data_IF_364672521408
#
_entry.id   IF_364672521408
#
_cell.length_a   1.000
_cell.length_b   1.000
_cell.length_c   1.000
_cell.angle_alpha   90.00
_cell.angle_beta   90.00
_cell.angle_gamma   90.00
#
_symmetry.space_group_name_H-M   'P 1'
#
loop_
_entity.id
_entity.type
_entity.pdbx_description
1 polymer ?
#
# COMPACT_ATOMS: atom_id res chain seq x y z
N UNK A 1 28.65 55.53 3.00
CA UNK A 1 29.66 54.45 3.61
C UNK A 1 28.68 53.33 3.73
N UNK A 2 28.09 52.68 2.97
CA UNK A 2 28.17 51.76 1.63
C UNK A 2 29.26 50.42 2.34
N UNK A 3 28.68 48.95 2.58
CA UNK A 3 29.54 48.04 2.93
C UNK A 3 28.41 46.76 2.10
N UNK A 4 29.18 46.42 1.09
CA UNK A 4 28.49 45.46 0.47
C UNK A 4 29.06 44.31 0.81
N UNK A 5 28.61 43.39 2.07
CA UNK A 5 29.08 41.91 1.59
C UNK A 5 28.87 40.85 0.75
N UNK A 6 29.45 40.41 -0.22
CA UNK A 6 29.08 39.70 -1.59
C UNK A 6 29.48 38.01 -0.75
N UNK A 7 28.46 37.27 -0.07
CA UNK A 7 28.89 35.95 0.28
C UNK A 7 28.46 35.22 -1.08
N UNK A 8 29.11 34.27 -1.28
CA UNK A 8 29.40 33.34 -2.77
C UNK A 8 28.67 32.16 -1.64
N UNK A 9 28.29 31.56 -1.90
CA UNK A 9 28.51 29.88 -1.61
C UNK A 9 27.83 28.83 -3.31
N UNK A 10 29.56 28.06 -3.08
CA UNK A 10 29.21 27.27 -4.07
C UNK A 10 28.04 26.36 -4.26
N UNK A 11 27.87 25.96 -5.64
CA UNK A 11 27.21 24.98 -6.06
C UNK A 11 28.04 23.65 -5.67
N UNK A 12 27.26 22.64 -5.10
CA UNK A 12 27.90 21.29 -4.53
C UNK A 12 26.70 20.55 -5.92
N UNK A 13 27.62 20.21 -6.83
CA UNK A 13 26.68 18.96 -8.06
C UNK A 13 27.17 17.40 -7.43
N UNK A 14 26.08 17.46 -6.78
CA UNK A 14 26.21 15.72 -6.69
C UNK A 14 25.58 15.13 -7.48
N UNK A 15 26.68 13.90 -8.23
CA UNK A 15 26.16 13.37 -9.05
C UNK A 15 25.15 11.97 -8.75
N UNK A 16 24.29 12.02 -10.02
CA UNK A 16 23.43 10.65 -9.55
C UNK A 16 24.18 9.56 -9.67
N UNK A 17 24.41 8.57 -9.32
CA UNK A 17 24.82 7.69 -9.38
C UNK A 17 24.12 6.51 -9.52
N UNK A 18 23.92 6.10 -10.56
CA UNK A 18 23.16 5.10 -11.05
C UNK A 18 22.72 3.89 -10.99
N UNK A 19 20.97 3.39 -10.58
CA UNK A 19 21.09 1.71 -10.45
C UNK A 19 21.01 1.01 -10.06
N UNK A 20 21.11 0.69 -8.79
CA UNK A 20 21.49 -0.64 -8.16
C UNK A 20 20.14 -1.08 -7.49
N UNK A 21 19.61 -2.03 -7.94
CA UNK A 21 18.50 -2.70 -7.51
C UNK A 21 19.06 -3.26 -6.01
N UNK A 22 18.47 -2.84 -4.70
CA UNK A 22 18.64 -3.21 -3.07
C UNK A 22 18.39 -4.93 -3.38
N UNK A 23 19.75 -5.66 -3.34
CA UNK A 23 19.62 -7.47 -3.00
C UNK A 23 18.55 -7.40 -2.01
N UNK A 24 18.01 -8.20 -1.97
CA UNK A 24 16.91 -9.03 -1.18
C UNK A 24 18.20 -9.54 0.02
N UNK A 25 17.84 -8.71 1.11
CA UNK A 25 18.54 -9.02 2.56
C UNK A 25 17.54 -10.56 2.96
N UNK A 26 18.94 -11.54 2.95
CA UNK A 26 18.24 -12.96 3.66
C UNK A 26 17.23 -12.78 5.04
N UNK A 27 16.08 -13.29 5.00
CA UNK A 27 14.94 -13.37 6.18
C UNK A 27 15.60 -14.22 7.31
N UNK A 28 16.13 -13.97 8.61
CA UNK A 28 16.75 -15.00 9.33
C UNK A 28 14.82 -15.14 10.41
N UNK A 29 14.89 -16.69 10.14
CA UNK A 29 13.76 -17.18 10.77
C UNK A 29 12.90 -17.75 10.60
N UNK A 30 12.94 -17.91 8.42
CA UNK A 30 11.21 -18.95 8.45
C UNK A 30 11.73 -20.28 8.92
N UNK A 31 9.96 -20.87 9.37
CA UNK A 31 9.86 -21.92 10.12
C UNK A 31 9.63 -23.28 8.94
N UNK A 32 10.16 -24.35 8.74
CA UNK A 32 10.11 -25.45 7.91
C UNK A 32 8.90 -26.23 8.30
N UNK A 33 7.59 -25.64 8.05
CA UNK A 33 6.02 -26.51 7.88
C UNK A 33 5.26 -25.83 6.79
N UNK A 34 4.88 -26.36 6.06
CA UNK A 34 3.82 -26.26 4.95
C UNK A 34 2.91 -25.51 5.10
N UNK A 35 2.72 -24.74 6.55
CA UNK A 35 1.90 -23.50 6.45
C UNK A 35 2.37 -22.14 5.68
N UNK A 36 2.42 -21.80 4.10
CA UNK A 36 2.94 -20.88 3.39
C UNK A 36 2.68 -19.61 4.39
N UNK A 37 4.33 -18.64 3.58
CA UNK A 37 4.61 -17.54 4.83
C UNK A 37 3.42 -16.20 4.47
N UNK A 38 3.36 -15.41 5.41
CA UNK A 38 2.29 -13.98 5.71
C UNK A 38 3.45 -13.36 6.23
N UNK A 39 2.80 -12.05 5.61
CA UNK A 39 3.18 -10.67 6.53
C UNK A 39 2.16 -10.23 7.37
N UNK A 40 2.04 -10.35 8.60
CA UNK A 40 1.10 -9.25 9.34
C UNK A 40 1.59 -7.96 9.74
N UNK A 41 0.62 -6.83 9.06
CA UNK A 41 0.41 -5.54 9.46
C UNK A 41 0.08 -5.53 10.69
N UNK A 42 0.79 -5.40 11.62
CA UNK A 42 0.39 -5.23 13.49
C UNK A 42 0.43 -3.99 13.76
N UNK A 43 -0.93 -3.20 13.81
CA UNK A 43 -0.71 -1.51 14.30
C UNK A 43 -1.67 -1.36 15.17
N UNK A 44 -0.99 -0.10 15.84
CA UNK A 44 -1.56 0.41 16.87
C UNK A 44 -2.75 1.28 16.44
N UNK A 45 -4.01 2.28 16.95
CA UNK A 45 -4.73 2.97 16.82
C UNK A 45 -4.18 4.05 15.73
N UNK A 46 -2.78 4.61 16.42
CA UNK A 46 -2.13 5.72 15.50
C UNK A 46 -1.31 5.14 14.07
N UNK A 47 -1.48 3.99 14.07
CA UNK A 47 -1.03 2.99 12.41
C UNK A 47 0.35 3.46 12.71
N UNK A 48 1.19 3.18 14.02
CA UNK A 48 2.12 2.53 14.48
C UNK A 48 2.36 1.24 14.41
N UNK A 49 3.41 0.57 14.61
CA UNK A 49 3.46 -0.89 14.52
C UNK A 49 4.80 -1.26 13.79
N UNK A 50 4.10 -2.58 13.49
CA UNK A 50 5.83 -3.41 12.55
C UNK A 50 4.60 -4.40 11.28
N UNK A 51 5.11 -4.41 10.76
CA UNK A 51 5.60 -5.58 9.40
C UNK A 51 6.40 -6.70 10.26
N UNK A 52 5.03 -8.04 10.18
CA UNK A 52 6.09 -9.42 11.18
C UNK A 52 5.94 -10.42 9.91
N UNK A 53 6.55 -10.60 9.62
CA UNK A 53 6.51 -11.82 8.70
C UNK A 53 6.74 -13.57 9.81
N UNK A 54 5.61 -14.73 9.38
CA UNK A 54 5.45 -15.83 9.76
C UNK A 54 4.73 -16.78 9.16
N UNK A 55 4.57 -17.81 9.54
CA UNK A 55 3.35 -18.83 9.01
C UNK A 55 1.96 -18.16 9.31
N UNK A 56 1.15 -18.38 7.94
CA UNK A 56 -0.21 -18.12 8.04
C UNK A 56 -1.26 -18.47 9.24
N UNK A 57 -0.30 -19.68 10.06
CA UNK A 57 -1.47 -20.17 11.11
C UNK A 57 -0.84 -19.56 12.11
N UNK A 58 -0.02 -18.32 12.63
CA UNK A 58 0.48 -18.05 13.78
C UNK A 58 -0.63 -17.03 14.42
N UNK A 59 -0.50 -17.33 15.45
CA UNK A 59 -1.55 -16.66 16.61
C UNK A 59 -0.79 -14.84 16.74
N UNK A 60 -2.33 -14.38 16.28
CA UNK A 60 -2.27 -13.00 16.86
C UNK A 60 -1.74 -12.39 18.20
N UNK A 61 -1.59 -13.42 18.89
CA UNK A 61 -0.36 -12.95 20.20
C UNK A 61 1.07 -13.17 20.00
N UNK A 62 1.28 -14.07 19.19
CA UNK A 62 2.56 -14.49 18.69
C UNK A 62 3.22 -13.20 18.07
N UNK A 63 2.01 -12.71 17.26
CA UNK A 63 2.14 -11.57 16.14
C UNK A 63 2.38 -10.45 16.55
N UNK A 64 1.86 -9.70 17.74
CA UNK A 64 2.26 -8.88 18.68
C UNK A 64 3.72 -9.04 19.34
N UNK A 65 3.82 -10.03 20.05
CA UNK A 65 4.83 -10.22 20.58
C UNK A 65 6.39 -10.51 19.95
N UNK A 66 6.52 -10.82 18.29
CA UNK A 66 7.16 -10.53 17.41
C UNK A 66 7.38 -9.28 17.38
N UNK A 67 6.18 -7.90 17.14
CA UNK A 67 6.23 -6.53 16.88
C UNK A 67 6.78 -5.93 17.88
N UNK A 68 6.34 -6.45 18.99
CA UNK A 68 7.22 -5.61 20.34
C UNK A 68 8.71 -5.75 19.97
N UNK A 69 9.10 -7.02 20.23
CA UNK A 69 10.39 -7.45 19.89
C UNK A 69 11.27 -6.64 18.91
N UNK A 70 10.60 -6.70 17.39
CA UNK A 70 11.18 -6.10 16.69
C UNK A 70 11.23 -4.23 16.95
N UNK A 71 10.68 -3.92 17.93
CA UNK A 71 10.54 -2.58 17.84
C UNK A 71 11.41 -2.16 19.35
N UNK A 72 11.63 -3.34 19.89
CA UNK A 72 12.96 -3.14 21.09
C UNK A 72 11.94 -2.75 22.41
N UNK A 73 10.42 -3.20 21.83
CA UNK A 73 9.79 -2.85 23.47
C UNK A 73 9.22 -1.71 23.32
N UNK A 74 9.76 -0.89 22.52
CA UNK A 74 9.18 0.60 22.38
C UNK A 74 7.38 0.36 22.12
N UNK A 75 6.80 -0.41 23.18
CA UNK A 75 5.01 -0.73 23.22
C UNK A 75 4.52 -0.29 24.78
N UNK A 76 3.55 0.69 24.50
CA UNK A 76 3.29 1.04 26.10
C UNK A 76 1.68 0.34 26.19
N UNK A 77 1.67 -0.17 27.05
CA UNK A 77 0.26 -1.16 27.57
C UNK A 77 -0.73 0.17 27.67
N UNK A 78 -1.76 0.75 27.26
CA UNK A 78 -2.41 1.52 28.01
C UNK A 78 -3.94 0.71 28.53
N UNK A 79 -4.17 -0.34 28.62
CA UNK A 79 -5.64 -0.66 29.39
C UNK A 79 -4.96 -2.21 29.42
N UNK A 80 -5.38 -2.39 30.27
CA UNK A 80 -5.08 -3.92 31.13
C UNK A 80 -5.62 -5.33 29.88
N UNK A 81 -5.82 -5.25 28.62
CA UNK A 81 -5.82 -6.25 28.36
C UNK A 81 -5.91 -6.05 26.95
N UNK A 82 -4.80 -6.30 25.91
CA UNK A 82 -5.02 -6.18 24.01
C UNK A 82 -5.82 -6.70 23.61
N UNK A 83 -7.34 -6.05 23.14
CA UNK A 83 -7.51 -6.32 21.65
C UNK A 83 -7.49 -6.76 20.33
N UNK A 84 -7.72 -7.76 19.83
CA UNK A 84 -7.33 -7.74 17.76
C UNK A 84 -8.24 -7.70 17.35
N UNK A 85 -7.99 -7.12 16.31
CA UNK A 85 -9.11 -7.30 14.89
C UNK A 85 -7.95 -7.30 13.79
N UNK A 86 -8.02 -8.43 13.06
CA UNK A 86 -8.13 -8.66 12.10
C UNK A 86 -8.74 -8.27 10.67
N UNK A 87 -8.13 -7.40 9.85
CA UNK A 87 -8.89 -6.80 8.54
C UNK A 87 -8.16 -7.53 7.16
N UNK A 88 -9.35 -7.48 5.95
CA UNK A 88 -8.67 -7.75 5.23
C UNK A 88 -8.02 -6.62 4.16
N UNK A 89 -6.81 -6.53 3.58
CA UNK A 89 -6.70 -4.74 3.38
C UNK A 89 -7.17 -4.32 2.08
N UNK A 90 -7.64 -5.27 1.62
CA UNK A 90 -8.36 -4.48 0.05
C UNK A 90 -10.08 -4.04 0.87
N UNK A 91 -10.82 -4.71 1.91
CA UNK A 91 -12.15 -5.20 1.66
C UNK A 91 -12.20 -4.67 3.80
N UNK A 92 -12.38 -3.26 3.57
CA UNK A 92 -13.03 -3.12 4.96
C UNK A 92 -13.97 -3.32 5.71
N UNK A 93 -15.23 -3.66 5.21
CA UNK A 93 -15.88 -4.86 6.07
C UNK A 93 -15.67 -6.36 6.08
N UNK A 94 -14.62 -6.93 5.73
CA UNK A 94 -13.72 -8.51 5.92
C UNK A 94 -13.00 -8.01 6.96
N UNK A 95 -13.30 -7.83 8.25
CA UNK A 95 -12.76 -7.87 9.48
C UNK A 95 -13.54 -9.16 10.54
N UNK A 96 -12.44 -9.19 11.40
CA UNK A 96 -12.96 -10.38 12.60
C UNK A 96 -12.21 -10.14 13.58
N UNK A 97 -12.97 -9.65 14.86
CA UNK A 97 -12.01 -9.55 16.28
C UNK A 97 -11.42 -11.26 16.69
N UNK A 98 -10.56 -11.75 17.21
CA UNK A 98 -9.55 -12.47 17.61
C UNK A 98 -9.01 -12.33 19.02
N UNK A 99 -9.04 -13.68 19.71
CA UNK A 99 -9.15 -13.65 20.95
C UNK A 99 -6.83 -13.80 20.39
N UNK A 100 -6.40 -13.38 21.78
CA UNK A 100 -4.57 -13.58 21.69
C UNK A 100 -4.61 -14.85 21.22
N UNK A 101 -4.88 -16.52 21.34
CA UNK A 101 -4.81 -17.35 20.82
C UNK A 101 -4.96 -17.57 19.51
N UNK A 102 -5.74 -17.09 19.04
CA UNK A 102 -6.48 -17.33 17.51
C UNK A 102 -5.23 -16.91 16.44
N UNK A 103 -5.73 -17.85 15.22
CA UNK A 103 -5.12 -17.74 14.17
C UNK A 103 -5.75 -16.52 13.35
N UNK A 104 -5.60 -15.86 12.11
CA UNK A 104 -6.22 -15.39 11.43
C UNK A 104 -6.53 -16.09 10.13
N UNK A 105 -7.94 -15.92 9.89
CA UNK A 105 -8.54 -16.45 8.91
C UNK A 105 -8.17 -16.88 7.64
N UNK A 106 -7.87 -17.69 6.60
CA UNK A 106 -7.12 -17.53 5.57
C UNK A 106 -7.93 -16.32 4.73
N UNK A 107 -9.19 -15.90 4.46
CA UNK A 107 -10.03 -15.33 3.62
C UNK A 107 -9.76 -13.99 4.05
N UNK A 108 -9.07 -13.60 5.24
CA UNK A 108 -8.46 -11.97 5.50
C UNK A 108 -7.21 -11.93 4.65
N UNK A 109 -6.58 -12.76 4.62
CA UNK A 109 -5.12 -12.59 3.36
C UNK A 109 -5.47 -12.24 2.10
N UNK A 110 -4.65 -10.84 1.96
CA UNK A 110 -4.53 -10.55 0.42
C UNK A 110 -3.09 -11.34 0.02
N UNK A 111 -3.34 -12.01 -1.44
CA UNK A 111 -2.67 -12.70 -1.89
C UNK A 111 -2.15 -12.11 -3.29
N UNK A 112 -0.97 -11.88 -3.76
CA UNK A 112 -0.59 -11.61 -4.71
C UNK A 112 -0.56 -12.48 -5.94
N UNK A 113 -1.39 -12.17 -6.98
CA UNK A 113 -1.32 -13.68 -8.11
C UNK A 113 -0.44 -13.17 -9.08
N UNK A 114 0.92 -12.62 -8.94
CA UNK A 114 1.05 -11.82 -9.95
C UNK A 114 2.73 -11.27 -9.77
N UNK A 115 3.94 -12.18 -10.56
CA UNK A 115 5.22 -12.21 -10.35
C UNK A 115 5.72 -13.27 -10.13
N UNK A 116 7.24 -13.62 -10.45
CA UNK A 116 7.72 -14.92 -9.63
C UNK A 116 8.35 -15.42 -8.57
N UNK A 117 7.35 -15.00 -7.81
CA UNK A 117 7.46 -15.51 -6.25
C UNK A 117 8.07 -14.37 -5.45
N UNK A 118 7.35 -13.53 -4.34
CA UNK A 118 8.29 -13.47 -2.98
C UNK A 118 7.29 -13.04 -2.17
N UNK A 119 6.51 -11.87 -2.39
CA UNK A 119 5.45 -11.32 -1.56
C UNK A 119 4.66 -12.27 -0.71
N UNK A 120 5.06 -12.55 0.80
CA UNK A 120 4.62 -13.15 1.30
C UNK A 120 2.70 -12.40 1.16
N UNK A 121 1.41 -13.48 1.46
CA UNK A 121 -0.11 -13.04 1.80
C UNK A 121 0.15 -12.10 2.55
N UNK A 122 -1.00 -10.90 2.67
CA UNK A 122 -0.57 -9.92 3.82
C UNK A 122 -2.37 -9.70 4.16
N UNK A 123 -2.00 -9.46 5.83
CA UNK A 123 -3.47 -9.14 6.59
C UNK A 123 -2.98 -7.63 7.15
N UNK A 124 -4.15 -6.66 7.47
CA UNK A 124 -3.78 -6.09 8.80
C UNK A 124 -4.46 -6.88 10.44
N UNK A 125 -3.41 -6.69 11.20
CA UNK A 125 -4.13 -6.61 12.36
C UNK A 125 -3.86 -5.64 13.53
N UNK A 126 -4.93 -4.96 14.09
CA UNK A 126 -4.86 -3.64 14.21
C UNK A 126 -5.21 -4.16 16.00
N UNK A 127 -4.40 -3.82 16.74
CA UNK A 127 -4.43 -4.23 18.02
C UNK A 127 -5.04 -2.75 18.97
N UNK A 128 -5.65 -2.63 19.57
CA UNK A 128 -6.21 -1.76 21.24
C UNK A 128 -5.46 -1.93 22.17
N UNK A 129 -5.64 -0.82 23.21
CA UNK A 129 -5.11 -0.81 24.48
C UNK A 129 -3.31 -1.52 24.42
N UNK A 130 -2.90 -1.04 23.53
CA UNK A 130 -1.00 -1.16 23.13
C UNK A 130 -1.07 0.52 22.03
N UNK A 131 0.08 0.86 22.65
CA UNK A 131 0.83 2.32 21.79
C UNK A 131 2.31 2.05 21.28
N UNK A 132 2.43 1.74 20.28
CA UNK A 132 3.50 1.43 19.43
C UNK A 132 4.42 2.98 19.48
N UNK A 133 5.67 2.96 19.77
CA UNK A 133 6.57 4.28 19.65
C UNK A 133 6.86 4.39 17.99
N UNK A 134 6.74 3.66 17.50
CA UNK A 134 7.67 3.55 15.92
C UNK A 134 7.04 2.66 14.83
N UNK A 135 7.34 2.90 13.47
CA UNK A 135 7.20 2.06 12.64
C UNK A 135 8.23 1.15 12.42
N UNK A 136 8.41 -0.67 12.13
CA UNK A 136 9.60 -0.73 12.02
C UNK A 136 9.89 -0.58 9.98
N UNK A 137 11.45 -1.18 9.97
CA UNK A 137 11.94 -0.74 8.94
C UNK A 137 10.96 -1.38 7.19
N UNK A 138 10.68 -2.89 7.67
CA UNK A 138 9.58 -3.16 6.55
C UNK A 138 8.49 -2.62 6.38
N UNK A 139 7.98 -2.00 7.19
CA UNK A 139 6.45 -1.32 7.38
C UNK A 139 6.83 0.06 6.00
N UNK A 140 7.83 0.58 7.10
CA UNK A 140 8.57 1.82 5.94
C UNK A 140 8.51 1.75 4.71
N UNK A 141 9.07 0.55 4.15
CA UNK A 141 9.51 0.34 3.10
C UNK A 141 8.13 0.06 2.29
N UNK A 142 7.60 -0.56 2.88
CA UNK A 142 6.04 -1.25 2.28
C UNK A 142 4.98 -0.03 1.92
N UNK A 143 5.18 1.37 3.01
CA UNK A 143 4.57 2.63 2.82
C UNK A 143 4.92 3.15 1.55
N UNK A 144 6.80 3.28 1.83
CA UNK A 144 7.06 3.90 0.45
C UNK A 144 6.82 3.42 -0.85
N UNK A 145 6.98 2.35 -0.40
CA UNK A 145 6.57 1.40 -2.26
C UNK A 145 5.20 1.51 -2.61
N UNK A 146 4.56 1.85 -1.95
CA UNK A 146 2.52 2.20 -2.14
C UNK A 146 2.61 3.36 -2.75
N UNK A 147 3.64 4.41 -2.03
CA UNK A 147 3.73 5.46 -2.20
C UNK A 147 4.02 6.24 -3.22
N UNK A 148 5.02 5.19 -3.56
CA UNK A 148 5.95 5.62 -5.48
C UNK A 148 4.78 5.40 -6.55
N UNK A 149 4.21 4.56 -6.24
CA UNK A 149 2.97 3.70 -6.78
C UNK A 149 1.88 4.74 -7.42
N UNK A 150 1.28 5.21 -6.15
CA UNK A 150 0.24 6.09 -6.11
C UNK A 150 0.79 7.82 -6.82
N UNK A 151 2.31 8.12 -6.54
CA UNK A 151 2.63 9.23 -6.65
C UNK A 151 3.09 9.07 -8.67
N UNK A 152 3.03 8.43 -9.08
CA UNK A 152 3.09 7.85 -10.26
C UNK A 152 2.05 7.45 -10.98
N UNK A 153 0.98 6.98 -10.27
CA UNK A 153 -0.44 7.15 -11.15
C UNK A 153 -0.78 8.77 -11.03
N UNK A 154 -0.63 9.50 -10.07
CA UNK A 154 -0.86 11.13 -9.81
C UNK A 154 0.19 11.41 -11.22
N UNK A 155 1.53 11.33 -11.45
CA UNK A 155 2.13 12.12 -12.32
C UNK A 155 1.32 11.68 -13.85
N UNK A 156 0.88 10.40 -13.90
CA UNK A 156 0.66 9.73 -15.20
C UNK A 156 -1.24 10.59 -15.76
N UNK A 157 -1.78 11.04 -14.57
CA UNK A 157 -3.07 11.76 -14.61
C UNK A 157 -3.08 12.89 -14.93
N UNK A 158 -2.26 13.67 -14.59
CA UNK A 158 -1.37 15.03 -14.22
C UNK A 158 -0.60 15.20 -16.38
N UNK A 159 -0.04 14.46 -16.89
CA UNK A 159 -0.02 14.64 -17.71
C UNK A 159 -0.83 15.35 -18.90
N UNK A 160 -0.37 16.49 -19.66
CA UNK A 160 -1.14 17.83 -20.75
C UNK A 160 -2.04 16.75 -21.77
N UNK A 161 -1.79 14.96 -21.92
CA UNK A 161 -1.91 14.64 -22.86
C UNK A 161 -2.91 14.19 -22.56
N UNK A 162 -3.12 13.36 -21.41
CA UNK A 162 -4.14 12.92 -20.46
C UNK A 162 -5.59 14.42 -19.72
N UNK A 163 -5.11 15.17 -19.64
CA UNK A 163 -5.88 16.51 -19.17
C UNK A 163 -6.22 16.53 -20.07
N UNK A 164 -5.86 16.80 -21.23
CA UNK A 164 -6.90 17.42 -22.89
C UNK A 164 -7.78 16.19 -23.06
N UNK A 165 -7.22 15.02 -23.12
CA UNK A 165 -8.48 13.49 -23.10
C UNK A 165 -9.53 13.81 -22.20
N UNK A 166 -9.21 14.16 -20.65
CA UNK A 166 -10.20 14.44 -19.78
C UNK A 166 -11.23 15.24 -20.36
N UNK A 167 -11.12 16.06 -20.49
CA UNK A 167 -12.20 17.25 -21.12
C UNK A 167 -12.66 17.14 -22.03
N UNK A 168 -12.28 16.34 -22.92
CA UNK A 168 -13.37 15.93 -24.00
C UNK A 168 -13.99 14.85 -24.25
N UNK A 169 -13.65 13.54 -23.57
CA UNK A 169 -14.41 12.56 -23.47
C UNK A 169 -15.62 12.72 -22.59
N UNK A 170 -16.63 12.33 -23.04
CA UNK A 170 -18.19 12.13 -23.05
C UNK A 170 -18.81 10.47 -22.66
N UNK A 171 -18.16 9.67 -23.21
CA UNK A 171 -18.32 8.49 -22.77
C UNK A 171 -17.13 7.74 -21.74
N UNK A 172 -18.22 6.75 -21.18
CA UNK A 172 -17.61 6.32 -19.55
C UNK A 172 -16.75 4.92 -20.07
N UNK A 173 -17.13 4.36 -21.06
CA UNK A 173 -16.01 3.40 -21.57
C UNK A 173 -14.56 4.07 -22.21
N UNK A 174 -14.41 4.89 -22.69
CA UNK A 174 -13.50 5.75 -23.40
C UNK A 174 -12.61 6.32 -22.03
N UNK A 175 -13.32 7.01 -20.99
CA UNK A 175 -12.96 7.23 -19.54
C UNK A 175 -12.04 5.93 -18.94
N UNK A 176 -12.91 4.85 -18.73
CA UNK A 176 -12.20 3.66 -18.26
C UNK A 176 -11.11 3.12 -19.21
N UNK A 177 -11.14 3.25 -20.48
CA UNK A 177 -9.66 2.90 -20.80
C UNK A 177 -8.76 3.82 -20.45
N UNK A 178 -8.52 5.30 -20.91
CA UNK A 178 -7.79 6.09 -20.39
C UNK A 178 -7.29 5.84 -19.21
N UNK A 179 -7.89 5.97 -18.21
CA UNK A 179 -7.65 5.57 -16.86
C UNK A 179 -6.82 3.82 -16.93
N UNK A 180 -7.15 3.07 -17.48
CA UNK A 180 -6.54 1.99 -17.70
C UNK A 180 -5.17 2.22 -18.32
N UNK A 181 -4.92 2.66 -19.28
CA UNK A 181 -3.75 3.12 -19.93
C UNK A 181 -2.83 3.52 -18.97
N UNK A 182 -2.89 4.81 -18.33
CA UNK A 182 -2.47 5.37 -17.23
C UNK A 182 -1.69 3.81 -16.01
N UNK A 183 -3.23 2.80 -15.95
CA UNK A 183 -2.81 2.18 -14.68
C UNK A 183 -1.80 0.94 -15.09
N UNK A 184 -1.93 0.82 -16.00
CA UNK A 184 -1.01 -0.30 -16.94
C UNK A 184 0.96 -0.23 -17.08
N UNK A 185 0.41 1.01 -17.86
CA UNK A 185 2.11 1.74 -17.81
C UNK A 185 2.96 2.40 -16.13
N UNK A 186 1.59 2.25 -15.54
CA UNK A 186 2.13 2.98 -14.14
C UNK A 186 2.99 1.33 -13.72
N UNK A 187 2.24 0.60 -13.44
CA UNK A 187 2.10 -1.32 -12.93
C UNK A 187 3.24 -1.80 -13.44
N UNK A 188 3.61 -1.40 -14.89
CA UNK A 188 4.84 -2.15 -15.21
C UNK A 188 6.17 -1.61 -14.10
N UNK A 189 6.12 -0.46 -14.04
CA UNK A 189 7.30 0.16 -13.50
C UNK A 189 7.85 -0.39 -12.28
N UNK A 190 6.14 -1.07 -11.61
CA UNK A 190 6.33 -1.13 -10.39
C UNK A 190 6.56 -2.85 -10.38
N UNK A 191 6.71 -3.40 -11.19
CA UNK A 191 6.87 -4.68 -10.81
C UNK A 191 5.78 -5.92 -11.31
N UNK A 192 4.57 -4.72 -12.11
CA UNK A 192 3.52 -6.34 -12.85
C UNK A 192 3.74 -6.39 -13.24
N UNK A 193 3.70 -7.69 -13.76
CA UNK A 193 3.86 -8.01 -15.29
C UNK A 193 2.60 -8.08 -16.37
N UNK A 194 2.56 -6.80 -16.56
CA UNK A 194 1.31 -6.15 -17.49
C UNK A 194 1.66 -6.72 -18.97
N UNK A 195 3.05 -6.84 -19.56
CA UNK A 195 3.14 -7.54 -20.66
C UNK A 195 2.75 -9.11 -21.12
N UNK A 196 2.03 -8.99 -22.17
CA UNK A 196 1.64 -9.61 -22.83
C UNK A 196 0.21 -10.05 -22.41
N UNK A 197 -0.18 -9.31 -21.07
CA UNK A 197 -1.23 -9.65 -20.78
C UNK A 197 -2.58 -9.87 -21.22
N UNK A 198 -2.96 -10.69 -21.20
CA UNK A 198 -5.08 -10.33 -21.99
C UNK A 198 -5.24 -9.17 -21.32
N UNK A 199 -6.95 -8.82 -22.09
CA UNK A 199 -7.44 -7.71 -21.33
C UNK A 199 -8.15 -8.15 -19.85
N UNK A 200 -8.31 -9.46 -19.81
CA UNK A 200 -9.07 -9.99 -18.53
C UNK A 200 -7.47 -9.47 -17.78
N UNK A 201 -6.80 -10.50 -17.73
CA UNK A 201 -4.99 -10.24 -16.53
C UNK A 201 -5.22 -8.99 -16.76
N UNK A 202 -5.65 -7.39 -17.22
CA UNK A 202 -5.47 -6.84 -17.12
C UNK A 202 -6.21 -5.73 -15.87
N UNK A 203 -7.59 -6.49 -16.05
CA UNK A 203 -8.55 -6.06 -14.74
C UNK A 203 -7.97 -6.60 -13.66
N UNK A 204 -7.61 -8.18 -13.47
CA UNK A 204 -7.06 -8.67 -12.25
C UNK A 204 -6.05 -7.66 -11.32
N UNK A 205 -4.76 -7.51 -12.72
CA UNK A 205 -3.76 -6.64 -12.04
C UNK A 205 -4.07 -5.48 -11.43
N UNK A 206 -4.94 -4.47 -11.79
CA UNK A 206 -5.76 -3.44 -11.74
C UNK A 206 -6.35 -3.84 -9.99
N UNK A 207 -7.08 -4.84 -10.05
CA UNK A 207 -7.30 -5.04 -8.10
C UNK A 207 -6.62 -5.21 -7.30
N UNK A 208 -5.45 -6.13 -8.22
CA UNK A 208 -4.03 -6.10 -7.45
C UNK A 208 -3.93 -5.25 -6.91
N UNK A 209 -3.51 -4.21 -7.55
CA UNK A 209 -2.86 -2.76 -7.51
C UNK A 209 -3.70 -2.00 -6.32
N UNK A 210 -4.75 -2.63 -6.32
CA UNK A 210 -5.85 -1.65 -5.30
C UNK A 210 -5.66 -2.40 -4.05
N UNK A 211 -5.62 -3.50 -4.32
CA UNK A 211 -5.06 -4.56 -3.09
C UNK A 211 -3.66 -3.98 -2.19
N UNK A 212 -2.76 -3.93 -3.38
CA UNK A 212 -1.55 -3.58 -2.61
C UNK A 212 -1.49 -2.12 -2.18
N UNK A 213 -2.08 -1.07 -2.76
CA UNK A 213 -2.28 0.05 -2.11
C UNK A 213 -2.98 0.21 -1.31
N UNK A 214 -4.31 -1.23 -0.63
CA UNK A 214 -4.86 -1.24 0.26
C UNK A 214 -4.25 -1.34 1.32
N UNK A 215 -3.11 -1.96 1.34
CA UNK A 215 -1.85 -2.74 2.34
C UNK A 215 -1.70 -1.34 3.16
N UNK A 216 -1.18 -0.11 2.94
CA UNK A 216 -0.87 0.88 3.32
C UNK A 216 -1.65 1.98 3.42
N UNK A 217 -3.08 1.98 3.40
CA UNK A 217 -4.17 3.22 3.70
C UNK A 217 -4.40 3.58 4.82
N UNK A 218 -3.49 3.04 6.01
CA UNK A 218 -3.59 3.87 7.27
C UNK A 218 -2.76 4.81 7.46
N UNK A 219 -1.60 4.80 6.51
CA UNK A 219 -0.70 5.46 6.62
C UNK A 219 -1.46 7.31 5.53
N UNK A 220 -1.50 8.31 6.19
CA UNK A 220 -2.36 9.30 6.02
C UNK A 220 -1.82 9.78 4.81
N UNK A 221 -0.58 10.21 4.67
CA UNK A 221 -0.16 10.47 3.53
C UNK A 221 0.19 9.71 2.17
N UNK A 222 -0.51 8.27 2.45
CA UNK A 222 -0.76 7.31 1.16
C UNK A 222 -2.49 7.57 1.01
N UNK A 223 -2.99 7.34 1.98
CA UNK A 223 -4.74 7.90 1.91
C UNK A 223 -4.65 9.47 1.45
N UNK A 224 -4.13 10.41 1.39
CA UNK A 224 -4.49 11.50 0.66
C UNK A 224 -4.10 11.00 -0.87
N UNK A 225 -3.01 10.85 -0.83
CA UNK A 225 -2.21 10.16 -2.50
C UNK A 225 -3.22 9.67 -3.14
N UNK A 226 -4.04 8.79 -2.40
CA UNK A 226 -4.87 7.88 -3.39
C UNK A 226 -6.41 8.71 -3.67
N UNK A 227 -6.94 9.41 -2.96
CA UNK A 227 -7.87 10.66 -2.66
C UNK A 227 -7.32 11.42 -3.70
N UNK A 228 -6.45 12.17 -4.13
CA UNK A 228 -5.66 12.71 -5.30
C UNK A 228 -6.36 11.85 -6.54
N UNK A 229 -5.56 10.73 -6.72
CA UNK A 229 -5.59 9.88 -7.72
C UNK A 229 -7.58 9.68 -7.74
N UNK A 230 -7.98 9.20 -7.24
CA UNK A 230 -9.13 9.33 -7.34
C UNK A 230 -9.96 10.71 -8.43
N UNK A 231 -9.55 11.79 -7.71
CA UNK A 231 -10.32 12.88 -8.50
C UNK A 231 -9.55 13.15 -9.51
N UNK A 232 -7.75 12.95 -9.90
CA UNK A 232 -6.64 13.26 -11.55
C UNK A 232 -7.68 12.44 -11.89
N UNK A 233 -7.98 11.05 -12.16
CA UNK A 233 -8.37 9.61 -12.98
C UNK A 233 -9.72 10.35 -13.69
N UNK A 234 -10.76 11.20 -13.10
CA UNK A 234 -11.70 12.01 -13.38
C UNK A 234 -13.00 10.64 -12.76
N UNK A 235 -12.64 9.96 -12.65
CA UNK A 235 -14.18 8.83 -11.76
C UNK A 235 -15.02 9.67 -11.36
N UNK A 236 -14.90 11.02 -10.81
CA UNK A 236 -16.50 11.58 -10.53
C UNK A 236 -17.16 12.36 -11.22
N UNK A 237 -16.31 12.21 -12.70
CA UNK A 237 -17.59 12.61 -13.75
C UNK A 237 -18.23 11.61 -13.91
N UNK A 238 -17.30 10.46 -14.01
CA UNK A 238 -18.56 9.10 -14.54
C UNK A 238 -20.01 9.00 -13.48
N UNK A 239 -19.63 9.12 -11.78
CA UNK A 239 -20.12 9.04 -10.83
C UNK A 239 -21.83 10.24 -11.00
N UNK A 240 -21.66 11.49 -11.39
CA UNK A 240 -22.49 12.51 -11.22
C UNK A 240 -23.31 11.50 -12.81
N UNK A 241 -22.79 11.16 -14.09
CA UNK A 241 -23.90 11.01 -15.11
C UNK A 241 -24.53 9.53 -14.76
N UNK A 242 -24.71 8.82 -13.89
CA UNK A 242 -25.76 7.85 -13.74
C UNK A 242 -26.68 8.34 -12.75
N UNK A 243 -27.03 9.42 -12.14
CA UNK A 243 -27.84 9.52 -11.59
C UNK A 243 -29.00 10.64 -12.09
N UNK A 244 -29.12 11.27 -12.98
CA UNK A 244 -30.14 11.87 -13.83
C UNK A 244 -31.02 11.12 -15.08
N UNK A 245 -31.56 9.43 -14.79
CA UNK A 245 -31.68 8.80 -15.86
C UNK A 245 -33.35 8.96 -14.69
N UNK A 246 -34.96 9.85 -15.28
CA UNK A 246 -35.45 9.54 -15.57
C UNK A 246 -36.73 8.95 -14.40
N UNK A 247 -36.98 9.59 -12.86
CA UNK A 247 -38.50 10.21 -12.63
C UNK A 247 -39.22 11.12 -13.02
N UNK A 248 -39.87 10.98 -14.24
CA UNK A 248 -40.45 12.33 -14.86
C UNK A 248 -42.19 11.01 -15.73
#
# INVERSE_FOLDING_TARGET
EAEEDEAEEEEAQEGCAEGGAPGAAAHPGIPEGGAGLAAFLCLDSEGNGAEVWGGRGARVGEVLDRAAKLLEGTFVAIDREPAFLAQHVNYEHRQLRLNRGDAVPPELFFTRAYGGGEEPAVTWVRVTGVRFGARNRLLKARIQRVRRLVDDLNAGFEEPEYRRGLEGVQDRSALEAMIREVQVRVMARHGFPVEGAAPRRALDLVMQMKGFNGSAMFAAEVAQAVARTFVLSGYPKVAQGSGQGHYA
#
